data_IF_536877167451
#
_entry.id   IF_536877167451
#
_cell.length_a   1.000
_cell.length_b   1.000
_cell.length_c   1.000
_cell.angle_alpha   90.00
_cell.angle_beta   90.00
_cell.angle_gamma   90.00
#
_symmetry.space_group_name_H-M   'P 1'
#
loop_
_entity.id
_entity.type
_entity.pdbx_description
1 polymer ?
#
# COMPACT_ATOMS: atom_id res chain seq x y z
N UNK A 1 16.92 -2.41 -13.91
CA UNK A 1 16.58 -3.89 -13.95
C UNK A 1 15.62 -3.78 -14.97
N UNK A 2 16.31 -5.39 -15.86
CA UNK A 2 15.15 -5.23 -17.02
C UNK A 2 13.86 -6.41 -16.65
N UNK A 3 12.82 -5.41 -16.91
CA UNK A 3 11.56 -6.92 -16.80
C UNK A 3 11.94 -8.17 -18.00
N UNK A 4 11.89 -9.44 -17.81
CA UNK A 4 12.29 -10.31 -17.87
C UNK A 4 11.19 -11.75 -18.37
N UNK A 5 10.02 -11.21 -18.07
CA UNK A 5 8.93 -12.16 -18.82
C UNK A 5 8.38 -12.67 -19.43
N UNK A 6 9.13 -12.07 -20.78
CA UNK A 6 8.74 -12.83 -21.94
C UNK A 6 10.29 -13.77 -22.33
N UNK A 7 11.56 -14.01 -21.83
CA UNK A 7 12.78 -14.61 -21.49
C UNK A 7 12.29 -15.45 -21.17
N UNK A 8 13.75 -16.73 -21.88
CA UNK A 8 13.41 -18.09 -21.44
C UNK A 8 15.00 -18.35 -20.50
N UNK A 9 14.94 -19.04 -19.86
CA UNK A 9 16.02 -19.40 -18.56
C UNK A 9 17.32 -19.03 -19.53
N UNK A 10 17.27 -19.73 -20.68
CA UNK A 10 18.61 -19.86 -21.38
C UNK A 10 18.92 -18.60 -21.89
N UNK A 11 18.14 -17.51 -22.24
CA UNK A 11 18.27 -16.21 -22.91
C UNK A 11 18.98 -15.32 -21.68
N UNK A 12 18.54 -15.56 -20.36
CA UNK A 12 18.36 -14.64 -19.25
C UNK A 12 20.08 -15.32 -18.85
N UNK A 13 20.41 -16.28 -18.67
CA UNK A 13 21.20 -16.58 -17.92
C UNK A 13 22.60 -18.00 -19.05
N UNK A 14 22.20 -18.53 -19.78
CA UNK A 14 22.70 -19.29 -21.00
C UNK A 14 23.22 -20.74 -19.96
N UNK A 15 23.34 -20.75 -18.98
CA UNK A 15 23.74 -22.02 -17.93
C UNK A 15 23.21 -21.63 -16.21
N UNK A 16 23.35 -22.59 -16.06
CA UNK A 16 23.42 -22.60 -14.20
C UNK A 16 24.28 -21.81 -13.59
N UNK A 17 25.45 -22.00 -14.05
CA UNK A 17 27.03 -21.41 -13.00
C UNK A 17 26.61 -20.20 -13.24
N UNK A 18 26.17 -19.44 -14.33
CA UNK A 18 25.93 -18.18 -14.67
C UNK A 18 24.37 -17.88 -13.30
N UNK A 19 23.76 -18.14 -13.64
CA UNK A 19 22.42 -17.95 -12.83
C UNK A 19 23.25 -17.80 -11.05
N UNK A 20 23.64 -18.89 -10.60
CA UNK A 20 24.52 -19.10 -9.07
C UNK A 20 25.24 -18.02 -9.08
N UNK A 21 26.43 -17.39 -9.88
CA UNK A 21 27.11 -16.21 -9.83
C UNK A 21 26.57 -15.16 -10.01
N UNK A 22 25.09 -14.77 -10.76
CA UNK A 22 24.12 -13.83 -10.82
C UNK A 22 23.77 -13.86 -9.56
N UNK A 23 22.77 -14.42 -8.78
CA UNK A 23 22.65 -14.53 -7.60
C UNK A 23 23.52 -13.78 -6.55
N UNK A 24 24.47 -14.70 -6.59
CA UNK A 24 26.03 -14.17 -5.43
C UNK A 24 25.95 -12.85 -5.76
N UNK A 25 25.91 -12.05 -7.15
CA UNK A 25 26.03 -10.78 -7.05
C UNK A 25 25.38 -9.92 -6.55
N UNK A 26 24.01 -10.36 -7.00
CA UNK A 26 22.96 -9.34 -6.57
C UNK A 26 22.92 -9.30 -4.88
N UNK A 27 23.41 -10.34 -4.22
CA UNK A 27 23.94 -10.51 -2.66
C UNK A 27 24.61 -10.12 -2.10
N UNK A 28 25.82 -9.65 -2.65
CA UNK A 28 26.84 -9.16 -2.34
C UNK A 28 26.78 -7.40 -2.71
N UNK A 29 25.61 -6.75 -3.12
CA UNK A 29 25.64 -5.92 -3.64
C UNK A 29 24.28 -5.04 -3.05
N UNK A 30 23.22 -5.66 -2.97
CA UNK A 30 21.64 -5.42 -2.58
C UNK A 30 21.34 -6.02 -1.71
N UNK A 31 22.05 -6.94 -0.51
CA UNK A 31 21.42 -7.40 0.22
C UNK A 31 21.29 -6.55 1.57
N UNK A 32 19.89 -6.00 1.99
CA UNK A 32 20.14 -5.40 3.00
C UNK A 32 19.33 -6.58 4.74
N UNK A 33 19.61 -6.02 5.64
CA UNK A 33 18.72 -6.97 6.82
C UNK A 33 18.59 -5.56 7.46
N UNK A 34 17.11 -5.84 7.44
CA UNK A 34 16.09 -4.51 8.08
C UNK A 34 15.99 -5.24 9.66
N UNK A 35 16.68 -4.73 11.27
CA UNK A 35 16.15 -4.64 11.74
C UNK A 35 15.10 -4.38 12.45
N UNK A 36 13.91 -5.04 12.61
CA UNK A 36 12.53 -4.90 12.76
C UNK A 36 12.47 -4.15 14.10
N UNK A 37 13.14 -3.78 14.97
CA UNK A 37 13.13 -2.94 16.02
C UNK A 37 13.56 -1.66 16.10
N UNK A 38 14.70 -0.86 15.24
CA UNK A 38 14.75 0.13 14.85
C UNK A 38 13.54 1.22 14.81
N UNK A 39 13.77 2.21 16.40
CA UNK A 39 12.88 3.55 15.70
C UNK A 39 12.58 3.82 14.72
N UNK A 40 11.65 3.88 13.90
CA UNK A 40 10.90 4.66 13.03
C UNK A 40 11.64 6.24 13.06
N UNK A 41 12.41 6.91 12.12
CA UNK A 41 13.21 7.88 12.25
C UNK A 41 12.75 9.31 10.98
N UNK A 42 11.52 9.77 11.38
CA UNK A 42 10.73 10.49 9.72
C UNK A 42 10.48 12.00 10.52
N UNK A 43 10.66 12.63 9.25
CA UNK A 43 9.99 13.98 9.00
C UNK A 43 8.45 13.88 8.77
N UNK A 44 8.04 15.39 9.42
CA UNK A 44 6.37 15.09 9.56
C UNK A 44 6.35 16.31 9.06
N UNK A 45 5.29 16.68 8.17
CA UNK A 45 4.33 18.09 8.13
C UNK A 45 3.53 18.38 9.37
N UNK A 46 3.43 19.60 9.96
CA UNK A 46 2.75 20.19 11.46
C UNK A 46 2.58 21.17 10.85
N UNK A 47 1.25 22.07 11.72
CA UNK A 47 1.00 23.34 11.85
C UNK A 47 1.78 23.98 11.99
N UNK A 48 2.79 25.27 11.53
CA UNK A 48 3.01 25.91 12.23
C UNK A 48 2.34 26.93 12.84
N UNK A 49 2.57 26.67 13.97
CA UNK A 49 2.00 27.60 14.74
C UNK A 49 2.35 29.46 15.37
N UNK A 50 3.39 29.51 14.91
CA UNK A 50 3.84 30.78 15.18
C UNK A 50 3.55 31.47 13.86
N UNK A 51 2.94 31.66 12.69
CA UNK A 51 2.39 32.01 12.12
C UNK A 51 0.96 32.93 12.08
N UNK A 52 0.63 33.85 11.63
CA UNK A 52 -0.70 33.94 12.06
C UNK A 52 -1.16 33.55 10.75
N UNK A 53 -1.18 32.94 9.70
CA UNK A 53 -1.98 32.27 8.74
C UNK A 53 -2.27 31.25 9.22
N UNK A 54 -3.34 30.40 8.76
CA UNK A 54 -3.26 28.81 8.45
C UNK A 54 -2.68 28.20 7.29
N UNK A 55 -2.18 29.04 6.55
CA UNK A 55 -1.21 28.41 5.34
C UNK A 55 0.30 27.88 5.36
N UNK A 56 0.45 28.11 6.65
CA UNK A 56 2.63 27.71 6.83
C UNK A 56 2.57 26.50 7.77
N UNK A 57 3.03 25.80 7.32
CA UNK A 57 3.29 24.64 7.88
C UNK A 57 4.92 24.30 8.33
N UNK A 58 5.59 23.63 9.08
CA UNK A 58 6.70 22.77 9.48
C UNK A 58 7.07 21.57 9.57
N UNK A 59 7.96 21.82 8.27
CA UNK A 59 8.74 20.37 7.95
C UNK A 59 9.56 19.69 9.83
N UNK A 60 9.04 18.79 10.64
CA UNK A 60 9.62 18.75 11.51
C UNK A 60 11.49 17.63 11.57
N UNK A 61 12.30 17.79 12.35
CA UNK A 61 13.52 17.41 11.86
C UNK A 61 13.20 15.62 12.28
N UNK A 62 13.28 15.14 11.81
CA UNK A 62 13.97 13.47 11.66
C UNK A 62 13.90 12.25 13.03
N UNK A 63 14.68 13.11 14.33
CA UNK A 63 14.91 12.75 15.43
C UNK A 63 13.42 13.46 16.28
N UNK A 64 12.35 14.14 15.92
CA UNK A 64 11.28 14.87 16.66
C UNK A 64 10.22 14.09 17.29
N UNK A 65 10.31 12.97 16.22
CA UNK A 65 8.61 12.26 16.35
C UNK A 65 9.53 10.94 17.55
N UNK A 66 8.38 10.87 18.12
CA UNK A 66 8.53 9.62 19.30
C UNK A 66 7.80 8.65 18.48
N UNK A 67 8.25 6.89 18.63
CA UNK A 67 7.60 5.83 18.56
C UNK A 67 6.29 5.71 19.77
N UNK A 68 5.13 5.73 18.92
CA UNK A 68 3.79 5.84 19.35
C UNK A 68 2.65 7.14 19.28
N UNK A 69 3.31 8.00 19.03
CA UNK A 69 2.48 8.86 18.70
C UNK A 69 1.77 9.02 17.23
N UNK A 70 0.99 9.49 17.20
CA UNK A 70 -0.62 9.37 16.01
C UNK A 70 -0.33 10.25 14.74
N UNK A 71 0.13 9.69 13.82
CA UNK A 71 0.19 10.42 12.36
C UNK A 71 -0.32 9.58 11.22
N UNK A 72 -1.13 10.41 10.51
CA UNK A 72 -1.66 10.28 9.05
C UNK A 72 -0.58 10.17 8.17
N UNK A 73 -0.74 9.03 7.37
CA UNK A 73 0.10 8.87 5.88
C UNK A 73 -1.24 9.06 4.51
N UNK A 74 -0.05 9.83 3.73
CA UNK A 74 -0.76 10.35 2.44
C UNK A 74 -0.54 9.78 1.59
N UNK A 75 -1.88 8.91 1.24
CA UNK A 75 -1.34 8.05 -0.32
C UNK A 75 -1.84 8.56 -1.80
N UNK A 76 -1.75 8.63 -2.38
CA UNK A 76 -1.50 9.35 -3.86
C UNK A 76 -1.15 9.16 -4.59
N UNK A 77 -1.14 9.16 -6.42
CA UNK A 77 -0.57 9.50 -7.39
C UNK A 77 -0.01 10.63 -7.49
N UNK A 78 1.36 10.73 -7.52
CA UNK A 78 2.23 11.77 -7.82
C UNK A 78 1.89 12.65 -9.08
N UNK A 79 1.29 11.49 -10.40
CA UNK A 79 0.89 12.54 -11.18
C UNK A 79 -0.63 12.77 -10.98
N UNK A 80 -0.86 13.52 -10.06
CA UNK A 80 -2.05 13.77 -9.51
C UNK A 80 -2.88 14.98 -10.63
N UNK A 81 -3.44 15.11 -11.43
CA UNK A 81 -3.91 15.99 -11.95
C UNK A 81 -5.76 16.51 -11.45
N UNK A 82 -5.43 17.26 -10.55
CA UNK A 82 -7.32 17.97 -10.04
C UNK A 82 -6.98 19.57 -10.52
N UNK A 83 -8.06 20.18 -10.97
CA UNK A 83 -8.47 21.72 -11.06
C UNK A 83 -8.46 21.99 -9.31
N UNK A 84 -7.53 23.39 -9.04
CA UNK A 84 -8.06 24.16 -8.33
C UNK A 84 -9.34 25.54 -8.28
N UNK A 85 -9.78 25.29 -9.47
CA UNK A 85 -11.03 26.00 -9.59
C UNK A 85 -11.94 26.07 -8.98
N UNK A 86 -12.70 27.05 -8.86
CA UNK A 86 -13.71 27.27 -7.39
C UNK A 86 -13.14 26.74 -5.83
N UNK A 87 -12.07 26.31 -5.95
CA UNK A 87 -12.00 25.85 -4.59
C UNK A 87 -10.78 27.29 -4.21
N UNK A 88 -11.51 28.00 -2.40
CA UNK A 88 -10.45 28.66 -1.83
C UNK A 88 -9.26 27.89 -0.99
N UNK A 89 -7.80 27.20 -2.08
CA UNK A 89 -6.94 26.91 -1.47
C UNK A 89 -6.02 27.95 -1.24
N UNK A 90 -5.46 28.15 0.25
CA UNK A 90 -4.27 28.30 0.48
C UNK A 90 -2.82 28.07 -0.32
N UNK A 91 -2.03 29.55 -0.40
CA UNK A 91 -0.92 29.68 -0.68
C UNK A 91 0.13 28.76 0.32
N UNK A 92 0.30 27.21 0.26
CA UNK A 92 1.13 26.58 1.29
C UNK A 92 2.33 27.00 1.40
N UNK A 93 2.76 26.71 2.48
CA UNK A 93 4.33 27.30 2.56
C UNK A 93 4.84 25.89 3.79
N UNK A 94 5.92 25.20 3.29
CA UNK A 94 6.63 24.80 4.70
C UNK A 94 7.85 25.58 4.58
N UNK A 95 8.27 25.76 6.13
CA UNK A 95 9.30 25.97 7.05
C UNK A 95 9.98 24.93 7.72
N UNK A 96 11.34 24.17 6.77
CA UNK A 96 11.93 23.33 7.52
C UNK A 96 12.71 23.75 8.86
N UNK A 97 11.91 23.09 10.02
CA UNK A 97 12.87 23.07 11.25
C UNK A 97 14.38 22.91 11.29
N UNK A 98 14.80 21.89 10.80
CA UNK A 98 15.85 21.39 10.53
C UNK A 98 17.15 22.51 10.58
N UNK A 99 16.51 23.85 9.58
CA UNK A 99 17.56 24.42 8.77
C UNK A 99 16.36 25.67 9.05
N UNK A 100 17.39 25.83 10.87
CA UNK A 100 17.06 27.38 11.47
C UNK A 100 17.28 28.67 10.54
N UNK A 101 16.27 29.38 10.02
CA UNK A 101 16.77 30.54 9.56
C UNK A 101 16.63 30.86 7.74
N UNK A 102 16.28 29.51 7.65
CA UNK A 102 15.70 29.17 6.02
C UNK A 102 14.58 30.18 5.75
N UNK A 103 14.28 30.40 4.30
CA UNK A 103 12.84 31.22 4.34
C UNK A 103 12.05 29.72 3.76
N UNK A 104 10.66 29.92 3.87
CA UNK A 104 9.66 29.04 3.83
C UNK A 104 9.91 28.62 2.12
N UNK A 105 9.69 27.70 2.04
CA UNK A 105 9.28 27.21 0.49
C UNK A 105 7.87 26.46 -0.18
N UNK A 106 7.36 26.62 -1.10
CA UNK A 106 6.34 26.05 -1.58
C UNK A 106 6.22 24.64 -1.08
N UNK A 107 4.81 24.21 -1.35
CA UNK A 107 4.65 22.47 -1.40
C UNK A 107 5.03 22.14 -2.57
N UNK A 108 5.40 20.88 -2.29
CA UNK A 108 6.51 19.85 -3.54
C UNK A 108 5.71 19.03 -4.38
N UNK A 109 4.35 18.75 -3.48
CA UNK A 109 3.45 17.44 -3.65
C UNK A 109 2.16 18.30 -4.30
N UNK A 110 1.42 17.59 -5.29
CA UNK A 110 0.19 18.61 -5.56
C UNK A 110 -1.10 19.41 -4.60
N UNK A 111 -0.83 20.39 -4.82
CA UNK A 111 -1.98 21.00 -3.95
C UNK A 111 -2.84 20.54 -3.38
N UNK A 112 -3.69 19.95 -4.66
CA UNK A 112 -5.33 19.62 -3.79
C UNK A 112 -4.87 18.31 -3.18
N UNK A 113 -3.39 17.49 -3.21
CA UNK A 113 -3.21 16.69 -2.30
C UNK A 113 -3.46 17.21 -0.76
N UNK A 114 -2.41 17.93 -0.89
CA UNK A 114 -1.75 18.81 0.24
C UNK A 114 -2.82 19.12 1.03
N UNK A 115 -4.04 19.51 0.60
CA UNK A 115 -4.74 20.54 1.33
C UNK A 115 -6.04 19.59 2.24
N UNK A 116 -6.51 18.43 1.07
CA UNK A 116 -7.32 17.56 1.62
C UNK A 116 -7.15 16.17 2.32
N UNK A 117 -5.58 16.53 2.48
CA UNK A 117 -4.81 15.65 3.52
C UNK A 117 -5.00 16.76 4.73
N UNK A 118 -4.44 17.97 4.75
CA UNK A 118 -4.43 18.88 6.07
C UNK A 118 -5.85 18.71 7.15
N UNK A 119 -7.50 19.12 5.78
CA UNK A 119 -8.30 18.87 6.12
C UNK A 119 -8.67 18.06 6.92
N UNK A 120 -8.12 17.01 6.28
CA UNK A 120 -8.50 15.17 7.14
C UNK A 120 -7.82 15.09 8.61
N UNK A 121 -6.61 15.84 8.33
CA UNK A 121 -6.26 15.61 9.76
C UNK A 121 -6.54 16.69 10.58
N UNK A 122 -7.23 17.57 10.54
CA UNK A 122 -7.46 18.24 11.16
C UNK A 122 -8.72 17.98 11.62
N UNK A 123 -9.49 17.50 11.01
CA UNK A 123 -10.78 17.02 11.52
C UNK A 123 -10.50 15.34 12.46
N UNK A 124 -9.73 15.19 12.13
CA UNK A 124 -9.13 13.99 13.39
C UNK A 124 -8.31 14.63 14.02
N UNK A 125 -7.78 15.66 14.30
CA UNK A 125 -7.06 16.33 15.64
C UNK A 125 -5.45 15.80 15.91
N UNK A 126 -5.30 15.29 14.26
CA UNK A 126 -3.96 14.79 14.47
C UNK A 126 -2.78 15.94 13.68
N UNK A 127 -2.03 16.05 14.26
CA UNK A 127 -0.73 17.51 13.93
C UNK A 127 -0.05 16.62 13.10
N UNK A 128 0.61 15.80 12.87
CA UNK A 128 1.16 14.93 12.21
C UNK A 128 1.07 14.49 10.66
N UNK A 129 1.73 14.75 9.74
CA UNK A 129 1.16 14.65 8.28
C UNK A 129 2.36 13.59 7.62
N UNK A 130 2.47 12.53 7.07
CA UNK A 130 3.21 12.24 6.18
C UNK A 130 3.27 12.02 4.86
N UNK A 131 3.62 12.90 4.04
CA UNK A 131 3.76 12.66 2.55
C UNK A 131 4.97 12.23 2.18
N UNK A 132 5.17 11.31 1.35
CA UNK A 132 6.55 10.69 0.45
C UNK A 132 7.29 11.87 0.12
N UNK A 133 6.70 13.10 -0.90
CA UNK A 133 6.93 14.09 -1.57
C UNK A 133 7.95 15.24 -0.80
N UNK A 134 6.99 15.10 0.58
CA UNK A 134 7.77 16.22 1.66
C UNK A 134 8.35 15.95 2.82
N UNK A 135 8.16 14.64 3.12
CA UNK A 135 8.66 13.86 3.90
C UNK A 135 10.08 12.72 3.75
N UNK A 136 10.29 13.01 2.97
CA UNK A 136 11.55 11.79 1.90
C UNK A 136 12.32 13.17 1.54
N UNK A 137 14.06 13.22 1.61
CA UNK A 137 14.53 14.23 0.75
C UNK A 137 14.63 13.23 -0.62
N UNK A 138 14.03 14.50 -1.34
CA UNK A 138 14.02 13.27 -2.92
C UNK A 138 15.28 13.76 -3.62
N UNK A 139 16.21 14.52 -2.82
CA UNK A 139 17.67 14.87 -3.87
C UNK A 139 18.26 13.74 -2.84
N UNK A 140 18.22 13.17 -2.00
CA UNK A 140 18.91 12.24 -1.12
C UNK A 140 19.06 10.56 -1.76
N UNK A 141 19.74 9.93 -2.31
CA UNK A 141 19.64 8.41 -2.67
C UNK A 141 19.31 7.36 -1.53
N UNK A 142 20.03 7.92 -0.58
CA UNK A 142 20.32 7.12 0.90
C UNK A 142 18.96 7.39 1.86
N UNK A 143 18.30 8.53 1.26
CA UNK A 143 17.31 9.33 2.27
C UNK A 143 15.88 8.36 1.61
N UNK A 144 15.79 8.32 0.25
CA UNK A 144 14.89 7.41 -0.24
C UNK A 144 15.19 5.90 0.20
N UNK A 145 16.16 5.59 -0.42
CA UNK A 145 16.14 4.15 -0.33
C UNK A 145 15.97 4.11 1.60
N UNK A 146 16.51 4.73 2.80
CA UNK A 146 16.22 4.47 3.63
C UNK A 146 14.77 4.20 4.17
N UNK A 147 14.14 4.79 3.75
CA UNK A 147 12.32 4.79 3.65
C UNK A 147 11.81 3.71 2.42
N UNK A 148 12.14 3.19 1.70
CA UNK A 148 11.77 2.09 0.43
C UNK A 148 11.95 1.08 1.43
N UNK A 149 12.74 0.99 2.16
CA UNK A 149 13.48 0.13 2.95
C UNK A 149 12.06 -0.48 4.27
N UNK A 150 11.23 0.88 4.69
CA UNK A 150 10.54 0.08 5.74
C UNK A 150 8.81 1.45 5.59
N UNK A 151 8.40 1.69 4.44
CA UNK A 151 7.37 1.87 3.92
C UNK A 151 6.31 0.87 4.17
N UNK A 152 6.18 -0.25 4.40
CA UNK A 152 5.98 -1.21 5.15
C UNK A 152 5.34 -0.73 6.74
N UNK A 153 6.29 -0.42 7.45
CA UNK A 153 6.20 0.57 8.49
C UNK A 153 5.75 1.78 8.79
N UNK A 154 5.90 2.67 7.91
CA UNK A 154 5.49 4.15 7.88
C UNK A 154 4.16 3.92 7.95
N UNK A 155 3.22 2.91 7.09
CA UNK A 155 1.97 2.57 6.76
C UNK A 155 1.18 1.54 7.90
N UNK A 156 1.80 1.11 7.90
CA UNK A 156 0.94 -0.07 9.52
C UNK A 156 1.29 0.65 10.91
N UNK A 157 2.39 1.55 11.18
CA UNK A 157 2.33 1.98 12.30
C UNK A 157 1.49 3.44 12.00
N UNK A 158 1.12 4.07 10.70
CA UNK A 158 0.38 5.35 10.92
C UNK A 158 -1.18 4.89 11.60
N UNK A 159 -2.49 6.10 12.58
CA UNK A 159 -3.20 5.48 12.97
C UNK A 159 -4.43 5.69 11.80
N UNK A 160 -4.03 6.37 10.74
CA UNK A 160 -4.48 6.47 9.50
C UNK A 160 -3.75 6.41 8.18
N UNK A 161 -4.40 6.05 7.23
CA UNK A 161 -3.94 5.89 6.11
C UNK A 161 -5.43 6.71 5.35
N UNK A 162 -4.80 7.44 4.42
CA UNK A 162 -6.03 8.60 3.79
C UNK A 162 -5.63 8.43 2.09
N UNK A 163 -6.02 7.91 1.41
CA UNK A 163 -6.69 7.53 -0.01
C UNK A 163 -6.61 8.60 -0.75
N UNK A 164 -5.75 9.91 -1.57
CA UNK A 164 -6.37 10.81 -1.89
C UNK A 164 -6.75 10.53 -3.70
N UNK A 165 -8.32 10.62 -4.66
CA UNK A 165 -8.58 10.04 -5.63
C UNK A 165 -8.47 11.35 -5.98
N UNK A 166 -8.51 10.91 -7.50
CA UNK A 166 -8.43 12.16 -8.39
C UNK A 166 -10.16 12.08 -8.88
N UNK A 167 -10.96 11.13 -8.80
CA UNK A 167 -12.28 11.34 -9.66
C UNK A 167 -12.85 11.81 -9.08
N UNK A 168 -13.81 12.73 -9.87
CA UNK A 168 -14.31 13.59 -9.27
C UNK A 168 -16.26 13.15 -9.08
N UNK A 169 -16.77 13.25 -7.81
CA UNK A 169 -18.23 12.65 -8.23
C UNK A 169 -18.77 14.36 -8.59
N UNK A 170 -19.23 14.82 -9.94
CA UNK A 170 -19.88 15.55 -10.02
C UNK A 170 -21.37 15.54 -10.47
N UNK A 171 -22.46 14.58 -10.06
CA UNK A 171 -23.48 13.94 -9.97
C UNK A 171 -24.48 13.54 -8.28
N UNK A 172 -25.18 14.25 -8.13
CA UNK A 172 -25.83 14.10 -7.03
C UNK A 172 -26.15 13.16 -6.60
N UNK A 173 -26.99 12.37 -8.30
CA UNK A 173 -27.87 10.84 -8.32
C UNK A 173 -26.74 9.44 -7.76
N UNK A 174 -25.07 10.14 -8.28
CA UNK A 174 -23.94 9.02 -8.28
C UNK A 174 -23.68 9.08 -6.44
N UNK A 175 -23.64 10.33 -6.36
CA UNK A 175 -23.33 10.83 -4.86
C UNK A 175 -23.90 10.32 -3.80
N UNK A 176 -25.61 9.87 -4.43
CA UNK A 176 -26.65 9.61 -3.25
C UNK A 176 -26.81 8.34 -3.22
N UNK A 177 -26.23 7.51 -3.80
CA UNK A 177 -25.62 6.27 -4.14
C UNK A 177 -24.44 5.28 -2.89
N UNK A 178 -23.73 6.34 -2.28
CA UNK A 178 -23.51 6.31 -1.40
C UNK A 178 -24.07 5.86 -0.28
N UNK A 179 -25.23 6.35 0.25
CA UNK A 179 -26.23 6.20 1.25
C UNK A 179 -26.25 4.78 1.69
N UNK A 180 -26.56 3.72 1.11
CA UNK A 180 -26.65 2.35 1.31
C UNK A 180 -25.67 2.11 1.94
N UNK A 181 -24.44 2.03 1.31
CA UNK A 181 -23.09 1.62 1.46
C UNK A 181 -22.44 2.71 3.20
N UNK A 182 -23.08 3.61 3.31
CA UNK A 182 -22.79 4.34 4.46
C UNK A 182 -23.79 4.14 5.77
N UNK A 183 -25.11 3.00 5.28
CA UNK A 183 -26.01 3.28 6.25
C UNK A 183 -26.04 1.85 6.82
N UNK A 184 -24.55 0.93 6.35
CA UNK A 184 -24.67 -0.38 6.48
C UNK A 184 -23.91 -0.10 8.45
N UNK A 185 -22.85 0.90 8.48
CA UNK A 185 -22.85 1.59 10.22
C UNK A 185 -23.97 1.64 10.72
N UNK A 186 -25.22 2.07 10.39
CA UNK A 186 -26.04 2.14 11.24
C UNK A 186 -26.89 1.05 11.31
N UNK A 187 -27.01 0.15 10.14
CA UNK A 187 -28.56 -1.36 10.27
C UNK A 187 -27.09 -2.12 9.26
N UNK A 188 -27.10 -3.16 9.43
CA UNK A 188 -26.58 -3.91 8.16
C UNK A 188 -27.92 -4.38 7.98
N UNK A 189 -28.25 -4.24 6.31
CA UNK A 189 -29.16 -4.66 5.48
C UNK A 189 -28.97 -5.45 3.76
N UNK A 190 -29.33 -6.23 3.72
CA UNK A 190 -29.53 -6.36 2.31
C UNK A 190 -30.21 -6.07 1.21
N UNK A 191 -29.50 -5.33 0.22
CA UNK A 191 -30.02 -4.87 -1.08
C UNK A 191 -31.09 -5.68 -1.97
N UNK A 192 -31.84 -5.08 -2.50
CA UNK A 192 -32.66 -5.71 -3.59
C UNK A 192 -31.46 -5.42 -4.86
N UNK A 193 -31.66 -6.47 -5.94
CA UNK A 193 -30.39 -6.29 -7.45
C UNK A 193 -31.08 -5.10 -7.82
N UNK A 194 -32.07 -4.41 -7.75
CA UNK A 194 -32.53 -3.32 -8.75
C UNK A 194 -31.75 -1.67 -8.16
N UNK A 195 -31.11 -1.79 -6.85
CA UNK A 195 -30.54 -1.28 -5.83
C UNK A 195 -28.79 -1.44 -6.10
N UNK A 196 -28.29 -2.99 -5.95
CA UNK A 196 -27.07 -3.03 -6.39
C UNK A 196 -26.66 -2.54 -7.62
N UNK A 197 -27.04 -2.82 -9.01
CA UNK A 197 -26.25 -2.03 -10.14
C UNK A 197 -26.44 -1.09 -10.19
N UNK A 198 -26.92 0.32 -9.78
CA UNK A 198 -26.49 2.05 -9.48
C UNK A 198 -25.37 1.60 -8.10
N UNK A 199 -24.88 0.79 -7.66
CA UNK A 199 -23.33 0.65 -6.98
C UNK A 199 -22.65 -0.01 -7.71
N UNK A 200 -22.75 -0.85 -8.33
CA UNK A 200 -21.78 -1.79 -8.86
C UNK A 200 -20.86 -0.28 -10.09
N UNK A 201 -21.85 0.12 -10.10
CA UNK A 201 -21.45 1.34 -11.64
C UNK A 201 -20.84 2.48 -10.79
N UNK A 202 -20.70 2.64 -9.23
CA UNK A 202 -20.31 3.79 -8.52
C UNK A 202 -18.63 2.92 -8.28
N UNK A 203 -19.06 1.72 -7.71
CA UNK A 203 -17.82 1.21 -7.55
C UNK A 203 -16.66 0.64 -8.85
N UNK A 204 -17.50 1.05 -10.06
CA UNK A 204 -16.38 0.97 -11.11
C UNK A 204 -15.89 1.98 -11.87
N UNK A 205 -16.82 3.23 -11.24
CA UNK A 205 -16.23 4.49 -11.75
C UNK A 205 -14.90 4.67 -10.42
N UNK A 206 -15.51 4.78 -9.02
CA UNK A 206 -14.45 5.10 -8.27
C UNK A 206 -12.52 4.28 -8.70
N UNK A 207 -13.24 2.78 -8.93
CA UNK A 207 -11.62 1.95 -9.42
C UNK A 207 -11.25 2.27 -10.54
N UNK A 208 -11.54 3.34 -11.12
CA UNK A 208 -11.13 3.75 -12.81
C UNK A 208 -10.13 4.89 -12.03
N UNK A 209 -9.95 4.93 -11.27
CA UNK A 209 -8.93 6.27 -10.77
C UNK A 209 -7.38 5.58 -10.59
N UNK A 210 -6.54 6.09 -10.86
CA UNK A 210 -5.11 5.60 -11.02
C UNK A 210 -4.65 5.26 -9.94
N UNK A 211 -5.19 5.43 -8.70
CA UNK A 211 -5.03 5.29 -7.81
C UNK A 211 -5.01 3.79 -7.54
N UNK A 212 -5.63 2.73 -7.95
CA UNK A 212 -6.18 1.44 -7.58
C UNK A 212 -5.56 0.55 -8.85
N UNK A 213 -5.16 1.12 -9.55
CA UNK A 213 -3.80 0.18 -10.77
C UNK A 213 -2.70 0.70 -10.59
N UNK A 214 -2.04 1.82 -9.27
CA UNK A 214 -0.60 1.53 -9.29
C UNK A 214 0.15 1.23 -8.20
N UNK A 215 1.27 0.34 -8.50
CA UNK A 215 1.94 -0.44 -7.33
C UNK A 215 2.18 0.20 -6.12
N UNK A 216 2.47 1.13 -6.50
CA UNK A 216 2.61 2.30 -5.12
C UNK A 216 1.94 1.93 -3.86
N UNK A 217 0.78 2.47 -4.71
CA UNK A 217 -0.73 2.67 -3.73
C UNK A 217 -1.60 1.25 -3.44
N UNK A 218 -0.89 0.06 -4.08
CA UNK A 218 -1.00 -1.13 -3.87
C UNK A 218 -0.55 -1.64 -2.54
N UNK A 219 0.87 -1.36 -2.31
CA UNK A 219 1.73 -1.66 -1.41
C UNK A 219 0.91 -0.69 -0.29
N UNK A 220 0.42 0.68 -0.23
CA UNK A 220 0.41 1.66 0.72
C UNK A 220 -1.02 1.09 1.15
N UNK A 221 -1.96 0.24 0.80
CA UNK A 221 -3.21 -0.29 0.96
C UNK A 221 -3.26 -1.42 1.84
N UNK A 222 -2.37 -2.00 1.43
CA UNK A 222 -1.83 -3.49 2.10
C UNK A 222 -1.20 -3.61 3.49
N UNK A 223 -0.10 -2.46 3.24
CA UNK A 223 0.22 -2.36 4.66
C UNK A 223 0.15 -1.23 5.74
N UNK A 224 -1.09 -0.08 5.48
CA UNK A 224 -2.02 0.40 6.25
C UNK A 224 -2.35 -0.27 7.47
N UNK A 225 -3.33 -0.07 8.27
CA UNK A 225 -3.84 -0.70 9.34
C UNK A 225 -5.14 0.35 9.23
N UNK A 226 -5.27 1.57 8.94
CA UNK A 226 -7.05 1.81 8.41
C UNK A 226 -6.66 2.51 7.17
N UNK A 227 -7.32 2.70 6.17
CA UNK A 227 -7.28 3.54 5.07
C UNK A 227 -8.81 3.63 4.42
N UNK A 228 -8.78 5.15 4.65
CA UNK A 228 -9.91 6.32 3.85
C UNK A 228 -9.99 6.55 2.40
N UNK A 229 -10.55 6.46 2.34
CA UNK A 229 -11.04 7.40 0.42
C UNK A 229 -11.21 8.10 0.69
N UNK A 230 -10.81 10.12 -0.08
CA UNK A 230 -11.24 10.88 -0.21
C UNK A 230 -11.46 10.92 -1.45
N UNK A 231 -12.77 10.99 -1.50
CA UNK A 231 -13.54 11.45 -3.15
C UNK A 231 -14.04 13.00 -3.53
N UNK A 232 -13.46 13.30 -4.23
CA UNK A 232 -14.07 14.91 -4.24
C UNK A 232 -15.32 14.73 -4.93
N UNK A 233 -16.01 15.72 -4.34
CA UNK A 233 -17.31 15.94 -4.56
C UNK A 233 -18.00 17.45 -5.39
N UNK A 234 -16.76 18.01 -5.72
CA UNK A 234 -16.89 19.79 -6.06
C UNK A 234 -18.31 19.82 -7.45
N UNK A 235 -18.65 20.65 -6.99
CA UNK A 235 -19.85 21.33 -7.55
C UNK A 235 -20.95 20.18 -7.19
N UNK A 236 -21.27 19.46 -6.43
CA UNK A 236 -21.88 18.44 -6.25
C UNK A 236 -22.43 18.32 -4.77
N UNK A 237 -23.51 18.86 -4.23
CA UNK A 237 -24.18 19.20 -2.74
C UNK A 237 -25.11 17.91 -2.74
N UNK A 238 -25.31 16.86 -2.07
CA UNK A 238 -26.16 15.99 -1.27
C UNK A 238 -26.90 16.81 -0.16
N UNK A 239 -28.20 16.66 -0.20
CA UNK A 239 -29.02 17.08 0.85
C UNK A 239 -29.15 16.47 1.69
N UNK A 240 -28.57 14.66 1.39
CA UNK A 240 -28.76 13.76 2.48
C UNK A 240 -27.56 14.38 4.04
N UNK A 241 -28.11 13.95 5.13
CA UNK A 241 -27.15 13.94 6.44
C UNK A 241 -26.40 13.74 6.52
N UNK A 242 -26.17 11.71 6.03
CA UNK A 242 -25.52 11.15 6.30
C UNK A 242 -24.27 11.20 5.70
N UNK A 243 -24.52 11.74 4.24
CA UNK A 243 -23.53 12.25 3.28
C UNK A 243 -22.85 13.35 4.05
N UNK A 244 -23.33 14.39 4.89
CA UNK A 244 -23.18 15.63 5.35
C UNK A 244 -22.13 15.43 5.93
N UNK A 245 -22.31 13.87 7.15
CA UNK A 245 -21.45 13.83 8.08
C UNK A 245 -19.83 12.91 7.94
N UNK A 246 -20.25 12.27 6.67
CA UNK A 246 -19.25 11.73 6.14
C UNK A 246 -18.29 12.67 5.26
N UNK A 247 -18.30 13.78 5.14
CA UNK A 247 -18.10 14.51 4.36
C UNK A 247 -17.07 15.42 5.19
N UNK A 248 -15.34 15.79 4.77
CA UNK A 248 -14.33 16.42 4.95
C UNK A 248 -13.81 17.43 4.03
N UNK A 249 -14.40 18.76 4.33
CA UNK A 249 -14.32 19.86 2.96
C UNK A 249 -15.31 19.46 1.91
N UNK A 250 -14.60 19.32 0.91
CA UNK A 250 -15.31 19.25 -0.90
C UNK A 250 -15.26 17.63 -1.36
N UNK A 251 -14.78 16.85 -0.06
CA UNK A 251 -14.74 15.57 0.04
C UNK A 251 -15.49 14.56 0.95
N UNK A 252 -15.92 13.59 -0.07
CA UNK A 252 -16.67 12.41 0.97
C UNK A 252 -15.25 11.58 1.14
N UNK A 253 -15.51 11.56 2.89
CA UNK A 253 -14.88 10.46 3.24
C UNK A 253 -14.86 8.79 3.02
N UNK A 254 -14.64 8.13 2.92
CA UNK A 254 -15.45 6.50 3.17
C UNK A 254 -14.15 5.97 3.70
N UNK A 255 -14.42 5.21 4.89
CA UNK A 255 -13.50 4.09 4.87
C UNK A 255 -13.71 2.67 3.98
N UNK A 256 -12.57 2.13 3.70
CA UNK A 256 -12.19 1.58 2.54
C UNK A 256 -13.06 0.02 2.93
N UNK A 257 -12.97 -0.24 3.82
CA UNK A 257 -13.94 -1.97 4.69
C UNK A 257 -15.20 -1.10 4.56
N UNK A 258 -15.59 -0.24 4.38
CA UNK A 258 -17.28 -0.37 4.19
C UNK A 258 -17.99 -0.80 2.69
N UNK A 259 -16.52 -0.49 2.09
CA UNK A 259 -17.33 -1.32 0.79
C UNK A 259 -16.83 -2.87 0.95
N UNK A 260 -15.94 -3.25 1.88
CA UNK A 260 -15.55 -4.88 1.90
C UNK A 260 -17.28 -5.39 2.55
N UNK A 261 -17.16 -5.16 3.82
CA UNK A 261 -18.77 -5.03 4.55
C UNK A 261 -19.68 -4.97 3.62
N UNK A 262 -19.62 -4.32 2.83
CA UNK A 262 -21.22 -3.90 1.45
C UNK A 262 -21.19 -5.22 0.60
N UNK A 263 -20.14 -5.59 0.30
CA UNK A 263 -19.81 -7.18 -0.84
C UNK A 263 -19.94 -7.87 -0.12
N UNK A 264 -19.78 -8.62 0.84
CA UNK A 264 -19.89 -9.36 2.33
C UNK A 264 -21.61 -9.98 2.61
N UNK A 265 -22.40 -8.54 3.17
CA UNK A 265 -23.47 -8.46 3.07
C UNK A 265 -24.06 -8.81 2.20
N UNK A 266 -24.19 -8.71 0.69
CA UNK A 266 -25.08 -8.67 0.44
C UNK A 266 -24.72 -9.70 -0.75
N UNK A 267 -24.24 -10.79 -0.66
CA UNK A 267 -23.83 -11.55 -1.31
C UNK A 267 -23.91 -11.66 -2.55
N UNK A 268 -23.01 -10.81 -3.11
CA UNK A 268 -23.18 -10.52 -4.55
C UNK A 268 -23.09 -11.65 -5.19
N UNK A 269 -23.27 -12.03 -5.73
CA UNK A 269 -23.49 -13.47 -6.38
C UNK A 269 -22.58 -13.36 -7.67
N UNK A 270 -20.99 -12.64 -7.31
CA UNK A 270 -20.25 -12.32 -8.15
C UNK A 270 -18.85 -13.15 -8.44
N UNK A 271 -18.39 -13.65 -9.14
CA UNK A 271 -17.79 -14.11 -9.63
C UNK A 271 -16.65 -12.72 -10.07
N UNK A 272 -16.90 -11.66 -9.42
CA UNK A 272 -16.17 -10.69 -9.62
C UNK A 272 -14.69 -10.66 -8.86
N UNK A 273 -13.94 -10.90 -9.15
CA UNK A 273 -12.31 -10.79 -8.94
C UNK A 273 -12.01 -9.15 -9.39
N UNK A 274 -12.59 -8.62 -10.29
CA UNK A 274 -12.32 -7.01 -9.99
C UNK A 274 -12.87 -6.63 -8.17
N UNK A 275 -14.01 -6.88 -8.03
CA UNK A 275 -14.15 -6.42 -6.42
C UNK A 275 -13.35 -6.64 -5.19
N UNK A 276 -13.06 -8.15 -5.75
CA UNK A 276 -12.38 -8.34 -4.33
C UNK A 276 -10.86 -7.74 -4.37
N UNK A 277 -10.74 -7.59 -6.07
CA UNK A 277 -9.08 -7.40 -6.10
C UNK A 277 -9.21 -5.93 -5.48
N UNK A 278 -9.93 -5.18 -5.71
CA UNK A 278 -9.86 -3.57 -5.45
C UNK A 278 -10.24 -3.05 -4.00
N UNK A 279 -11.03 -3.98 -3.30
CA UNK A 279 -11.66 -3.85 -2.10
C UNK A 279 -11.78 -4.62 -0.67
N UNK A 280 -10.84 -5.85 -1.37
CA UNK A 280 -10.49 -6.95 -0.19
C UNK A 280 -9.37 -6.74 -0.08
N UNK A 281 -9.29 -5.88 1.13
CA UNK A 281 -8.09 -5.53 2.53
C UNK A 281 -7.92 -7.35 3.12
N UNK A 282 -6.77 -8.23 2.82
CA UNK A 282 -7.14 -9.19 4.27
C UNK A 282 -7.09 -8.66 5.07
N UNK A 283 -7.85 -8.71 6.01
CA UNK A 283 -7.97 -8.21 7.18
C UNK A 283 -6.55 -8.57 8.09
N UNK A 284 -5.47 -8.20 8.29
CA UNK A 284 -3.98 -8.59 8.72
C UNK A 284 -5.32 -9.49 10.63
N UNK A 285 -6.07 -8.45 10.63
CA UNK A 285 -6.68 -8.90 12.37
C UNK A 285 -7.02 -10.18 12.64
N UNK A 286 -7.89 -10.60 11.95
CA UNK A 286 -8.91 -11.50 12.00
C UNK A 286 -8.31 -13.08 12.04
N UNK A 287 -7.43 -13.55 10.60
CA UNK A 287 -6.76 -14.84 10.62
C UNK A 287 -4.84 -14.93 10.97
N UNK A 288 -4.31 -14.32 11.09
CA UNK A 288 -2.86 -14.24 10.62
C UNK A 288 -2.35 -14.86 9.66
N UNK A 289 -2.70 -14.83 8.62
CA UNK A 289 -2.77 -15.53 7.19
C UNK A 289 -2.06 -14.23 6.35
N UNK A 290 -0.79 -14.03 6.73
CA UNK A 290 -0.21 -13.38 5.35
C UNK A 290 -0.48 -14.13 4.35
N UNK A 291 -0.80 -13.48 3.42
CA UNK A 291 -1.17 -13.55 1.58
C UNK A 291 0.30 -14.82 1.65
N UNK A 292 0.18 -15.68 0.86
CA UNK A 292 1.38 -16.47 0.38
C UNK A 292 1.91 -15.38 -0.82
N UNK A 293 3.23 -15.31 -0.98
CA UNK A 293 4.22 -15.02 -1.58
C UNK A 293 3.62 -15.05 -3.20
N UNK A 294 3.06 -16.22 -3.69
CA UNK A 294 2.34 -16.24 -5.37
C UNK A 294 0.89 -15.07 -5.14
N UNK A 295 0.22 -15.04 -3.86
CA UNK A 295 -0.73 -13.96 -4.29
C UNK A 295 -0.29 -12.60 -4.84
N UNK A 296 0.50 -12.22 -3.84
CA UNK A 296 1.28 -10.98 -3.56
C UNK A 296 1.52 -10.80 -5.28
N UNK A 297 2.48 -11.68 -5.70
CA UNK A 297 3.11 -11.20 -6.85
C UNK A 297 2.02 -11.28 -8.18
N UNK A 298 1.23 -12.29 -8.19
CA UNK A 298 0.38 -12.32 -8.42
C UNK A 298 -0.83 -10.77 -8.78
N UNK A 299 -0.73 -10.33 -7.77
CA UNK A 299 -1.62 -9.31 -7.38
C UNK A 299 -0.82 -7.95 -8.38
N UNK A 300 0.50 -7.69 -7.65
CA UNK A 300 1.08 -6.40 -8.24
C UNK A 300 1.18 -6.68 -9.67
N UNK A 301 1.32 -7.74 -10.14
CA UNK A 301 1.71 -7.92 -11.90
C UNK A 301 0.58 -7.19 -12.54
N UNK A 302 -1.15 -7.19 -11.96
CA UNK A 302 -1.55 -5.89 -12.46
C UNK A 302 -1.47 -4.59 -11.94
N UNK A 303 -0.93 -4.38 -11.32
CA UNK A 303 -0.42 -3.57 -11.21
C UNK A 303 0.07 -2.61 -12.00
N UNK A 304 0.45 -1.25 -12.38
CA UNK A 304 0.95 -0.04 -13.56
C UNK A 304 2.19 -0.02 -12.59
N UNK A 305 3.21 0.14 -13.24
CA UNK A 305 4.62 -0.07 -12.66
C UNK A 305 5.85 0.52 -13.91
N UNK A 306 6.05 1.78 -13.12
CA UNK A 306 6.92 2.93 -13.60
C UNK A 306 8.55 2.54 -13.70
N UNK A 307 8.97 1.56 -12.71
CA UNK A 307 10.28 1.06 -12.27
C UNK A 307 10.11 -0.62 -11.93
N UNK A 308 10.57 -0.71 -12.37
CA UNK A 308 10.45 -2.76 -11.79
C UNK A 308 11.24 -2.85 -10.51
N UNK A 309 12.31 -2.38 -10.85
CA UNK A 309 12.96 -2.41 -9.47
C UNK A 309 12.64 -2.28 -8.17
N UNK A 310 11.36 -1.42 -7.76
CA UNK A 310 10.36 -0.90 -7.08
C UNK A 310 9.45 -2.01 -6.85
N UNK A 311 9.42 -3.58 -7.88
CA UNK A 311 8.27 -4.21 -7.26
C UNK A 311 9.41 -5.27 -6.27
N UNK A 312 10.72 -5.01 -6.18
CA UNK A 312 11.32 -5.68 -5.13
C UNK A 312 10.57 -5.27 -3.79
N UNK A 313 11.18 -4.11 -3.73
CA UNK A 313 11.04 -3.54 -2.24
C UNK A 313 9.55 -4.24 -1.53
N UNK A 314 8.27 -3.60 -2.38
CA UNK A 314 7.01 -3.70 -2.58
C UNK A 314 6.86 -5.65 -1.92
N UNK A 315 6.82 -6.20 -2.84
CA UNK A 315 6.93 -7.58 -2.79
C UNK A 315 7.49 -7.66 -1.12
N UNK A 316 8.80 -7.44 -0.90
CA UNK A 316 9.31 -7.63 0.50
C UNK A 316 8.54 -7.30 1.48
N UNK A 317 8.13 -5.96 0.75
CA UNK A 317 7.18 -5.03 1.98
C UNK A 317 6.10 -5.70 2.48
N UNK A 318 4.91 -6.64 1.47
CA UNK A 318 3.69 -6.36 2.00
C UNK A 318 4.02 -8.48 2.24
N UNK A 319 5.04 -9.08 1.84
CA UNK A 319 5.23 -10.44 2.55
C UNK A 319 5.94 -10.05 3.69
N UNK A 320 6.70 -9.19 4.76
CA UNK A 320 7.13 -9.13 5.71
C UNK A 320 8.18 -9.69 5.68
N UNK A 321 9.36 -9.74 4.63
CA UNK A 321 10.31 -10.20 4.45
C UNK A 321 11.57 -9.36 5.05
N UNK A 322 12.20 -10.26 6.03
CA UNK A 322 13.37 -9.82 7.03
C UNK A 322 14.32 -8.93 6.07
N UNK A 323 14.76 -10.20 5.16
CA UNK A 323 15.88 -9.69 4.43
C UNK A 323 15.51 -8.98 2.90
N UNK A 324 15.66 -8.00 2.66
CA UNK A 324 15.45 -7.15 1.85
C UNK A 324 16.31 -6.55 0.64
N UNK A 325 15.80 -6.54 -0.87
CA UNK A 325 17.41 -5.82 -1.89
C UNK A 325 17.20 -4.85 -1.72
N UNK A 326 18.14 -3.50 -1.63
CA UNK A 326 18.30 -2.71 -1.97
C UNK A 326 17.69 -2.26 -3.77
N UNK A 327 16.66 -1.75 -3.89
CA UNK A 327 15.89 -1.52 -4.88
C UNK A 327 16.84 -0.58 -5.99
N UNK A 328 17.52 0.59 -5.80
CA UNK A 328 18.36 1.40 -6.03
C UNK A 328 19.23 1.17 -6.59
N UNK A 329 19.91 0.10 -6.09
CA UNK A 329 21.26 -0.59 -6.48
C UNK A 329 21.00 -1.54 -7.94
N UNK A 330 19.67 -2.18 -7.54
CA UNK A 330 19.19 -3.05 -9.15
C UNK A 330 18.79 -2.48 -10.01
N UNK A 331 18.63 -0.55 -10.35
CA UNK A 331 17.86 -0.13 -11.35
C UNK A 331 18.71 -0.60 -12.57
N UNK A 332 19.75 -1.07 -13.07
CA UNK A 332 20.60 -1.04 -14.60
C UNK A 332 20.26 -2.11 -14.73
N UNK A 333 20.05 -2.28 -16.25
CA UNK A 333 19.36 -2.95 -16.97
C UNK A 333 20.62 -4.62 -17.37
N UNK A 334 21.07 -4.70 -16.49
CA UNK A 334 22.45 -6.09 -15.85
C UNK A 334 21.74 -6.71 -14.61
N UNK A 335 20.60 -6.11 -14.70
CA UNK A 335 20.12 -7.35 -13.70
C UNK A 335 18.51 -7.61 -13.87
N UNK A 336 18.48 -8.81 -14.39
CA UNK A 336 17.09 -9.83 -14.57
C UNK A 336 16.09 -9.64 -13.48
N UNK A 337 14.74 -8.84 -13.52
CA UNK A 337 14.00 -8.75 -11.97
C UNK A 337 13.47 -9.85 -12.01
N UNK A 338 13.84 -11.18 -12.47
CA UNK A 338 12.95 -13.25 -11.87
C UNK A 338 14.30 -13.21 -11.11
N UNK A 339 15.52 -13.02 -11.57
CA UNK A 339 16.95 -13.70 -10.89
C UNK A 339 16.49 -12.86 -9.47
N UNK A 340 16.42 -11.29 -9.36
CA UNK A 340 16.08 -10.55 -8.17
C UNK A 340 15.38 -11.26 -6.83
N UNK A 341 14.11 -11.34 -7.62
CA UNK A 341 12.96 -12.12 -7.28
C UNK A 341 13.71 -13.38 -6.08
N UNK A 342 14.45 -14.36 -7.19
CA UNK A 342 14.54 -15.72 -6.65
C UNK A 342 16.22 -15.11 -5.76
N UNK A 343 16.61 -14.15 -5.83
CA UNK A 343 17.84 -14.39 -4.66
C UNK A 343 17.38 -13.52 -3.21
N UNK A 344 16.27 -12.86 -3.83
CA UNK A 344 15.37 -12.15 -2.16
C UNK A 344 14.38 -13.42 -1.53
N UNK A 345 14.10 -14.38 -2.13
CA UNK A 345 13.38 -15.42 -1.73
C UNK A 345 14.76 -16.60 -1.35
N UNK A 346 15.47 -16.63 -1.42
CA UNK A 346 16.48 -17.71 -1.34
C UNK A 346 17.07 -17.03 -0.10
N UNK A 347 17.93 -15.66 -0.02
CA UNK A 347 17.73 -15.18 1.02
C UNK A 347 17.31 -14.85 2.33
N UNK A 348 15.64 -14.99 2.14
CA UNK A 348 14.99 -15.17 3.12
C UNK A 348 14.78 -16.56 3.98
N UNK A 349 14.66 -17.76 3.07
CA UNK A 349 14.53 -18.85 3.10
C UNK A 349 16.10 -19.68 3.65
N UNK A 350 17.09 -19.65 4.01
CA UNK A 350 18.40 -20.16 3.82
C UNK A 350 18.72 -19.27 5.24
N UNK A 351 18.24 -17.85 5.47
CA UNK A 351 18.49 -17.62 6.99
C UNK A 351 17.47 -17.63 7.92
N UNK A 352 16.94 -18.78 7.77
CA UNK A 352 15.70 -18.98 8.43
C UNK A 352 16.44 -20.12 9.64
N UNK A 353 17.45 -21.01 8.63
CA UNK A 353 17.98 -22.18 8.98
C UNK A 353 19.12 -21.69 10.50
N UNK A 354 19.49 -20.40 10.36
CA UNK A 354 20.39 -19.96 11.03
C UNK A 354 20.08 -19.32 12.42
N UNK A 355 18.66 -19.43 12.73
CA UNK A 355 17.79 -19.23 13.61
C UNK A 355 17.21 -20.34 14.93
N UNK A 356 17.73 -21.63 13.83
CA UNK A 356 16.74 -22.39 14.36
C UNK A 356 17.77 -23.57 15.60
N UNK A 357 18.97 -22.70 15.51
CA UNK A 357 19.84 -23.57 17.02
C UNK A 357 19.75 -22.78 18.46
N UNK A 358 18.87 -22.30 18.58
CA UNK A 358 18.44 -21.66 20.52
C UNK A 358 16.74 -21.97 20.47
N UNK A 359 16.19 -23.03 19.56
CA UNK A 359 14.80 -23.52 20.07
C UNK A 359 14.70 -24.56 19.44
N UNK A 360 15.37 -25.84 19.87
CA UNK A 360 15.02 -26.83 19.48
C UNK A 360 14.21 -27.90 21.11
N UNK A 361 13.24 -27.34 21.11
CA UNK A 361 12.50 -28.53 22.33
C UNK A 361 11.29 -28.44 22.25
N UNK A 362 10.60 -29.05 21.49
CA UNK A 362 9.61 -29.18 21.32
C UNK A 362 8.59 -29.30 19.51
N UNK A 363 9.00 -30.28 18.53
CA UNK A 363 8.37 -30.28 18.01
C UNK A 363 8.43 -31.50 16.60
N UNK A 364 7.91 -32.47 17.70
CA UNK A 364 8.10 -34.20 16.08
C UNK A 364 7.74 -34.15 14.77
N UNK A 365 8.31 -34.02 14.06
CA UNK A 365 7.85 -34.74 12.83
C UNK A 365 6.76 -35.27 12.57
N UNK A 366 5.81 -35.20 11.77
CA UNK A 366 4.65 -36.19 11.90
C UNK A 366 5.40 -36.76 9.92
N UNK A 367 5.19 -38.09 10.23
CA UNK A 367 6.09 -39.05 9.13
C UNK A 367 4.95 -38.71 7.58
N UNK A 368 5.55 -38.33 6.26
CA UNK A 368 4.88 -38.10 4.78
C UNK A 368 4.47 -39.14 4.99
N UNK A 369 3.25 -39.48 4.37
CA UNK A 369 2.63 -40.60 4.16
C UNK A 369 3.53 -41.00 2.14
N UNK A 370 4.38 -41.81 1.86
CA UNK A 370 4.07 -42.44 0.74
C UNK A 370 2.96 -42.89 -0.05
N UNK A 371 2.16 -42.63 -0.45
CA UNK A 371 1.37 -43.76 -1.43
C UNK A 371 2.40 -44.57 -2.59
N UNK A 372 2.74 -45.24 -2.07
CA UNK A 372 4.16 -46.23 -3.59
C UNK A 372 2.36 -47.38 -3.54
N UNK A 373 2.20 -47.69 -4.81
CA UNK A 373 1.24 -48.18 -5.90
C UNK A 373 1.99 -49.31 -5.69
N UNK A 374 1.30 -50.57 -5.59
CA UNK A 374 1.49 -52.12 -5.45
C UNK A 374 0.41 -52.75 -6.06
N UNK A 375 1.03 -53.29 -7.14
CA UNK A 375 -0.20 -54.32 -8.13
C UNK A 375 -0.56 -55.26 -7.43
N UNK A 376 -1.54 -55.72 -8.06
CA UNK A 376 -2.58 -56.76 -7.68
C UNK A 376 -1.94 -58.02 -8.58
N UNK A 377 -1.33 -58.85 -8.04
CA UNK A 377 -0.90 -60.07 -9.21
C UNK A 377 -1.61 -61.38 -8.36
N UNK A 378 -2.55 -61.87 -9.22
CA UNK A 378 -3.42 -63.00 -9.05
C UNK A 378 -2.28 -64.30 -8.43
N UNK A 379 -3.19 -65.00 -7.48
CA UNK A 379 -3.19 -66.20 -7.41
C UNK A 379 -3.51 -67.57 -7.11
N UNK A 380 -4.02 -68.22 -7.80
CA UNK A 380 -5.22 -69.26 -7.92
C UNK A 380 -5.19 -70.05 -6.72
N UNK A 381 -6.66 -70.22 -6.25
CA UNK A 381 -6.85 -71.62 -4.98
C UNK A 381 -7.69 -72.42 -5.47
N UNK A 382 -7.54 -73.69 -5.86
CA UNK A 382 -8.34 -75.08 -6.24
C UNK A 382 -8.62 -75.48 -4.96
N UNK A 383 -10.25 -75.54 -4.91
CA UNK A 383 -10.55 -76.10 -3.21
C UNK A 383 -12.61 -76.60 -3.97
#
# INVERSE_FOLDING_TARGET
>A
MQRDTALTFRDIHGSEEALIASIKKIERIALVRNPEKVPLRLRFVTPYYSSKTCADFALTPAHRYQPGEDYVTVSYTWAHAQSDEGQQVPDYRIWDLAEPGAPPRPIRCPKMVFHRAMLFAQARKCPYVWIDQECINQQDPTDIERHLQVMDRIYSDSRWTVAVLSCNIANVTLLDRFKPILDILAEPCTLLENERQPIDRLVRYITQDRWFSRTWTFHEKNCAKSLALLIPTVGCTSSEETLRYASIGSDLCVDIDLFYAFGFLNQTNINDREFEQYFFRRSRFEENIMPGPHEVFGDMEKCDNSVTADRLAIFANISGLKIKLNSTALTTPEFSYSTCILALVLANLWSQDDAQEDSFDGMRLLPVKTNSIVARASTPDSG
#
